data_IF_802400343426
#
_entry.id   IF_802400343426
#
_cell.length_a   1.000
_cell.length_b   1.000
_cell.length_c   1.000
_cell.angle_alpha   90.00
_cell.angle_beta   90.00
_cell.angle_gamma   90.00
#
_symmetry.space_group_name_H-M   'P 1'
#
loop_
_entity.id
_entity.type
_entity.pdbx_description
1 polymer ?
#
# COMPACT_ATOMS: atom_id res chain seq x y z
N UNK A 1 10.84 -4.98 16.97
CA UNK A 1 9.88 -4.13 16.17
C UNK A 1 9.24 -3.26 16.84
N UNK A 2 8.62 -2.45 15.86
CA UNK A 2 8.15 -1.30 16.19
C UNK A 2 6.64 -1.26 17.40
N UNK A 3 6.32 -2.43 17.15
CA UNK A 3 4.95 -2.74 18.05
C UNK A 3 5.39 -2.61 19.29
N UNK A 4 6.18 -3.73 19.77
CA UNK A 4 7.30 -3.91 21.34
C UNK A 4 7.67 -2.23 21.76
N UNK A 5 7.63 -1.75 21.03
CA UNK A 5 8.01 0.04 21.39
C UNK A 5 6.61 1.28 21.37
N UNK A 6 5.45 0.28 21.39
CA UNK A 6 4.36 1.03 21.75
C UNK A 6 3.74 1.80 20.56
N UNK A 7 4.60 1.14 18.81
CA UNK A 7 3.94 1.97 17.26
C UNK A 7 3.07 1.30 17.18
N UNK A 8 1.90 1.78 16.08
CA UNK A 8 1.10 0.75 15.74
C UNK A 8 1.75 0.77 14.13
N UNK A 9 1.45 -0.58 13.91
CA UNK A 9 2.40 -1.34 12.70
C UNK A 9 1.65 -1.42 11.42
N UNK A 10 1.93 -1.16 9.81
CA UNK A 10 1.01 -0.96 8.88
C UNK A 10 2.26 -2.07 8.09
N UNK A 11 1.43 -2.70 7.38
CA UNK A 11 2.42 -3.36 6.05
C UNK A 11 1.02 -3.01 4.95
N UNK A 12 1.36 -2.75 4.23
CA UNK A 12 0.23 -2.95 3.14
C UNK A 12 1.16 -3.17 1.66
N UNK A 13 0.54 -3.67 0.68
CA UNK A 13 1.08 -4.34 -0.83
C UNK A 13 -0.20 -4.98 -1.60
N UNK A 14 -0.12 -4.16 -3.19
CA UNK A 14 -0.86 -4.17 -3.53
C UNK A 14 -1.11 -5.43 -4.48
N UNK A 15 -0.51 -6.25 -4.31
CA UNK A 15 -0.58 -7.87 -5.09
C UNK A 15 0.23 -8.89 -4.24
N UNK A 16 -0.77 -9.54 -4.07
CA UNK A 16 -0.59 -10.80 -2.81
C UNK A 16 0.69 -11.74 -3.56
N UNK A 17 0.31 -12.07 -4.54
CA UNK A 17 1.28 -12.86 -5.40
C UNK A 17 2.92 -13.32 -5.27
N UNK A 18 3.12 -11.89 -5.65
CA UNK A 18 4.24 -10.91 -6.09
C UNK A 18 4.68 -10.30 -5.13
N UNK A 19 4.00 -10.14 -4.20
CA UNK A 19 4.05 -9.43 -2.71
C UNK A 19 5.74 -9.50 -2.47
N UNK A 20 6.04 -8.62 -1.76
CA UNK A 20 8.02 -8.27 -1.39
C UNK A 20 8.21 -9.29 -0.64
N UNK A 21 7.72 -9.70 0.59
CA UNK A 21 7.98 -10.86 0.93
C UNK A 21 7.53 -12.56 1.16
N UNK A 22 6.61 -12.48 -0.44
CA UNK A 22 5.88 -13.56 -0.70
C UNK A 22 6.16 -13.99 -2.23
N UNK A 23 6.81 -13.11 -2.59
CA UNK A 23 7.34 -13.71 -4.29
C UNK A 23 8.52 -15.11 -4.20
N UNK A 24 7.84 -16.29 -4.02
CA UNK A 24 8.65 -17.25 -4.11
C UNK A 24 9.10 -17.56 -3.09
N UNK A 25 8.28 -17.26 -2.29
CA UNK A 25 8.90 -17.08 -0.66
C UNK A 25 7.71 -17.58 0.22
N UNK A 26 7.72 -17.84 1.59
CA UNK A 26 6.24 -19.24 2.00
C UNK A 26 5.83 -17.27 2.51
N UNK A 27 6.23 -16.19 2.70
CA UNK A 27 6.23 -15.25 3.52
C UNK A 27 6.18 -15.07 5.07
N UNK A 28 5.20 -14.74 5.82
CA UNK A 28 4.87 -14.75 7.08
C UNK A 28 4.19 -15.61 7.73
N UNK A 29 4.74 -16.78 8.83
CA UNK A 29 3.80 -17.60 9.40
C UNK A 29 2.81 -17.02 10.00
N UNK A 30 3.24 -15.91 10.92
CA UNK A 30 2.04 -15.24 12.06
C UNK A 30 1.83 -13.81 11.47
N UNK A 31 0.83 -12.51 11.13
CA UNK A 31 0.83 -11.72 11.23
C UNK A 31 1.78 -10.59 11.44
N UNK A 32 2.39 -10.26 10.36
CA UNK A 32 3.96 -9.38 10.55
C UNK A 32 3.72 -7.74 11.28
N UNK A 33 2.38 -7.10 11.48
CA UNK A 33 1.95 -5.80 11.41
C UNK A 33 0.69 -6.10 12.41
N UNK A 34 0.52 -4.98 13.18
CA UNK A 34 -0.90 -4.56 13.68
C UNK A 34 -1.98 -4.52 12.79
N UNK A 35 -1.54 -3.79 11.38
CA UNK A 35 -2.33 -4.01 10.54
C UNK A 35 -1.72 -4.41 8.87
N UNK A 36 -2.54 -5.35 8.54
CA UNK A 36 -1.81 -6.28 7.71
C UNK A 36 -3.28 -6.23 6.49
N UNK A 37 -3.05 -5.74 5.23
CA UNK A 37 -3.81 -5.83 4.19
C UNK A 37 -3.80 -7.08 3.28
N UNK A 38 -2.88 -7.65 3.36
CA UNK A 38 -3.10 -8.90 2.67
C UNK A 38 -4.19 -9.57 2.68
N UNK A 39 -4.56 -10.56 3.96
CA UNK A 39 -6.21 -10.92 3.88
C UNK A 39 -6.93 -10.48 3.91
N UNK A 40 -7.44 -9.14 3.40
CA UNK A 40 -8.36 -8.23 2.69
C UNK A 40 -7.91 -8.36 1.22
N UNK A 41 -6.81 -8.53 0.83
CA UNK A 41 -6.38 -8.57 -1.00
C UNK A 41 -6.53 -9.50 -1.25
N UNK A 42 -6.84 -10.83 -0.68
CA UNK A 42 -6.25 -12.04 -0.91
C UNK A 42 -7.91 -12.65 -1.83
N UNK A 43 -9.01 -12.45 -0.96
CA UNK A 43 -10.35 -13.00 -1.78
C UNK A 43 -10.51 -12.28 -2.75
N UNK A 44 -10.28 -10.93 -2.89
CA UNK A 44 -10.45 -10.05 -4.15
C UNK A 44 -9.60 -10.31 -5.30
N UNK A 45 -8.20 -10.99 -5.37
CA UNK A 45 -7.63 -11.46 -6.19
C UNK A 45 -8.41 -12.93 -6.54
N UNK A 46 -8.25 -13.75 -6.07
CA UNK A 46 -8.73 -15.19 -6.00
C UNK A 46 -10.30 -15.23 -6.43
N UNK A 47 -10.99 -14.11 -6.17
CA UNK A 47 -13.09 -14.28 -6.74
C UNK A 47 -13.06 -13.00 -7.82
N UNK A 48 -12.15 -11.53 -6.98
CA UNK A 48 -12.79 -10.89 -8.05
C UNK A 48 -12.38 -10.06 -8.81
N UNK A 49 -10.86 -10.58 -8.78
CA UNK A 49 -9.72 -10.09 -9.75
C UNK A 49 -10.13 -9.84 -11.13
N UNK A 50 -10.09 -8.92 -11.54
CA UNK A 50 -11.40 -8.29 -12.99
C UNK A 50 -10.74 -8.63 -13.99
N UNK A 51 -9.28 -8.21 -13.73
CA UNK A 51 -8.39 -7.69 -14.62
C UNK A 51 -7.02 -7.99 -14.15
N UNK A 52 -5.98 -8.81 -14.57
CA UNK A 52 -4.46 -9.89 -14.38
C UNK A 52 -4.31 -10.11 -15.63
N UNK A 53 -3.94 -9.11 -16.70
CA UNK A 53 -3.70 -9.06 -17.93
C UNK A 53 -2.00 -10.09 -18.01
N UNK A 54 -0.82 -10.17 -17.17
CA UNK A 54 0.20 -10.83 -16.77
C UNK A 54 0.41 -10.90 -15.25
N UNK A 55 1.10 -10.40 -14.76
CA UNK A 55 1.68 -10.74 -12.81
C UNK A 55 0.74 -10.11 -11.52
N UNK A 56 0.34 -8.85 -12.36
CA UNK A 56 -0.64 -8.15 -11.64
C UNK A 56 -1.67 -7.96 -11.57
N UNK A 57 -2.39 -8.17 -10.27
CA UNK A 57 -4.12 -7.70 -10.36
C UNK A 57 -4.03 -5.58 -10.59
N UNK A 58 -4.91 -5.24 -11.15
CA UNK A 58 -4.28 -4.13 -11.54
C UNK A 58 -5.82 -2.80 -10.80
N UNK A 59 -7.24 -3.71 -10.22
CA UNK A 59 -8.50 -3.54 -9.89
C UNK A 59 -8.72 -4.23 -8.62
N UNK A 60 -9.28 -3.87 -7.72
CA UNK A 60 -10.04 -4.66 -6.81
C UNK A 60 -11.89 -3.76 -6.80
N UNK A 61 -12.02 -4.88 -7.42
CA UNK A 61 -13.83 -4.21 -7.98
C UNK A 61 -13.69 -2.91 -8.72
N UNK A 62 -14.94 -1.93 -9.02
CA UNK A 62 -14.14 -0.95 -9.54
C UNK A 62 -13.18 -0.19 -9.26
N UNK A 63 -12.13 -0.24 -8.39
CA UNK A 63 -11.21 0.62 -7.73
C UNK A 63 -9.78 -0.21 -8.59
N UNK A 64 -9.10 0.56 -8.68
CA UNK A 64 -7.46 0.73 -9.40
C UNK A 64 -6.91 -0.09 -7.81
N UNK A 65 -6.46 -1.22 -7.61
CA UNK A 65 -5.77 -1.39 -6.34
C UNK A 65 -4.98 -0.52 -5.83
N UNK A 66 -4.05 -0.02 -6.31
CA UNK A 66 -3.07 1.27 -6.11
C UNK A 66 -3.61 2.10 -5.09
N UNK A 67 -4.93 2.77 -5.77
CA UNK A 67 -5.60 3.72 -5.03
C UNK A 67 -5.93 2.72 -3.39
N UNK A 68 -6.28 1.93 -3.77
CA UNK A 68 -7.28 1.31 -2.76
C UNK A 68 -5.87 1.53 -1.65
N UNK A 69 -4.61 0.67 -1.49
CA UNK A 69 -3.33 0.57 -1.31
C UNK A 69 -3.43 1.80 -0.25
N UNK A 70 -3.03 2.63 -1.47
CA UNK A 70 -2.96 4.42 -1.13
C UNK A 70 -3.67 4.91 0.06
N UNK A 71 -5.16 4.56 -0.17
CA UNK A 71 -6.39 5.56 0.84
C UNK A 71 -5.99 4.66 2.16
N UNK A 72 -6.21 3.13 2.13
CA UNK A 72 -5.81 2.79 2.89
C UNK A 72 -4.84 2.79 4.14
N UNK A 73 -3.57 3.26 3.32
CA UNK A 73 -2.33 3.74 4.77
C UNK A 73 -2.38 5.16 5.05
N UNK A 74 -3.01 6.33 3.86
CA UNK A 74 -3.97 7.44 4.43
C UNK A 74 -4.60 7.21 5.25
N UNK A 75 -5.23 6.51 5.84
CA UNK A 75 -6.32 6.73 6.55
C UNK A 75 -6.15 5.59 7.68
N UNK A 76 -5.16 4.99 7.85
CA UNK A 76 -4.23 4.03 8.99
C UNK A 76 -3.67 5.63 9.42
N UNK A 77 -3.29 6.21 8.74
CA UNK A 77 -1.75 7.64 9.29
C UNK A 77 -3.33 8.64 10.09
N UNK A 78 -4.26 9.06 9.25
CA UNK A 78 -5.25 10.18 9.74
C UNK A 78 -5.53 8.92 11.26
N UNK A 79 -6.19 7.73 11.16
CA UNK A 79 -6.74 7.44 12.29
C UNK A 79 -5.92 7.44 13.70
N UNK A 80 -4.17 6.89 13.43
CA UNK A 80 -3.45 7.04 14.32
C UNK A 80 -2.46 8.52 14.46
N UNK A 81 -3.09 9.26 13.85
CA UNK A 81 -2.05 10.76 13.85
C UNK A 81 -1.14 10.78 15.17
N UNK A 82 -2.55 10.75 16.36
CA UNK A 82 -1.86 11.19 17.54
C UNK A 82 -0.99 9.65 18.46
N UNK A 83 -0.54 9.08 17.49
CA UNK A 83 -0.13 7.57 18.18
C UNK A 83 1.07 7.75 16.89
N UNK A 84 2.75 7.57 18.01
CA UNK A 84 3.15 6.83 17.29
C UNK A 84 3.33 5.40 16.06
N UNK A 85 3.55 5.67 14.88
CA UNK A 85 3.33 4.49 13.82
C UNK A 85 4.36 4.27 12.99
N UNK A 86 5.08 2.66 12.66
CA UNK A 86 5.23 2.50 11.41
C UNK A 86 4.72 1.92 9.89
N UNK A 87 4.86 2.74 8.93
CA UNK A 87 3.94 2.36 7.80
C UNK A 87 4.72 1.66 7.12
N UNK A 88 4.47 0.98 6.09
CA UNK A 88 5.64 0.34 5.22
C UNK A 88 4.32 0.03 4.30
N UNK A 89 4.38 0.60 2.59
CA UNK A 89 3.21 0.64 2.16
C UNK A 89 4.09 0.55 0.44
N UNK A 90 3.49 -0.49 -0.25
CA UNK A 90 4.07 -1.02 -1.29
C UNK A 90 3.33 -0.94 -2.44
N UNK A 91 3.49 -0.38 -3.71
CA UNK A 91 3.05 -0.38 -5.43
C UNK A 91 3.10 -1.07 -6.51
N UNK A 92 3.03 -2.16 -6.63
CA UNK A 92 3.56 -3.07 -7.89
C UNK A 92 2.50 -2.26 -8.92
N UNK A 93 1.54 -2.41 -8.86
CA UNK A 93 0.12 -2.76 -10.14
C UNK A 93 0.42 -1.97 -11.36
N UNK A 94 1.12 -0.42 -11.00
CA UNK A 94 1.11 0.77 -11.24
C UNK A 94 2.71 0.25 -12.62
N UNK A 95 3.61 -0.32 -12.75
CA UNK A 95 4.54 -0.18 -13.32
C UNK A 95 5.18 -1.58 -13.51
N UNK A 96 5.10 -2.78 -12.48
CA UNK A 96 5.27 -4.45 -12.48
C UNK A 96 5.00 -4.52 -14.56
N UNK A 97 4.40 -4.98 -14.56
CA UNK A 97 3.63 -5.67 -16.10
C UNK A 97 3.90 -4.51 -17.33
N UNK A 98 3.47 -3.67 -17.25
CA UNK A 98 3.13 -2.67 -18.87
C UNK A 98 3.63 -1.44 -18.45
N UNK A 99 4.47 -0.55 -19.04
CA UNK A 99 4.84 0.57 -19.01
C UNK A 99 3.33 1.72 -19.53
N UNK A 100 2.62 1.37 -20.32
CA UNK A 100 1.02 1.80 -20.18
C UNK A 100 0.36 1.92 -18.64
N UNK A 101 0.43 1.26 -17.59
CA UNK A 101 -0.36 1.91 -16.63
C UNK A 101 0.21 2.65 -15.77
N UNK A 102 1.79 3.08 -16.15
CA UNK A 102 2.51 4.14 -15.49
C UNK A 102 1.23 5.20 -15.62
N UNK A 103 0.47 5.63 -16.54
CA UNK A 103 0.59 6.58 -17.35
C UNK A 103 -0.32 7.09 -16.48
N UNK A 104 -1.85 6.21 -15.35
CA UNK A 104 -2.45 6.91 -14.26
C UNK A 104 -1.87 6.71 -12.73
N UNK A 105 -0.41 6.59 -12.67
CA UNK A 105 -0.06 6.52 -12.03
C UNK A 105 0.32 7.62 -11.22
N UNK A 106 0.84 9.28 -11.80
CA UNK A 106 0.15 10.34 -11.47
C UNK A 106 -0.39 10.92 -11.40
N UNK A 107 -1.89 11.01 -11.72
CA UNK A 107 -2.88 11.30 -11.07
C UNK A 107 -3.61 10.31 -9.55
N UNK A 108 -3.30 9.11 -9.33
CA UNK A 108 -3.59 8.53 -8.22
C UNK A 108 -2.48 9.25 -6.87
N UNK A 109 -1.39 9.00 -7.24
CA UNK A 109 -0.25 9.65 -6.60
C UNK A 109 -0.54 11.35 -6.26
N UNK A 110 -0.88 12.22 -6.81
CA UNK A 110 -1.24 13.24 -6.27
C UNK A 110 -2.68 13.30 -6.27
N UNK A 111 -3.79 12.36 -6.24
CA UNK A 111 -4.79 12.85 -5.16
C UNK A 111 -4.43 12.28 -4.09
N UNK A 112 -3.81 11.13 -3.91
CA UNK A 112 -3.12 11.04 -2.30
C UNK A 112 -2.46 11.89 -1.37
N UNK A 113 -1.34 12.76 -2.40
CA UNK A 113 -0.69 13.58 -1.62
C UNK A 113 -1.43 15.01 -1.59
N UNK A 114 -2.71 15.56 -2.33
CA UNK A 114 -3.52 16.36 -2.04
C UNK A 114 -4.46 16.11 -0.59
N UNK A 115 -4.91 14.85 -0.85
CA UNK A 115 -6.05 14.34 0.07
C UNK A 115 -5.38 14.61 1.56
N UNK A 116 -3.80 14.35 1.61
CA UNK A 116 -2.99 13.48 2.56
C UNK A 116 -2.16 15.48 2.99
N UNK A 117 -2.41 16.31 2.66
CA UNK A 117 -2.17 17.64 2.84
C UNK A 117 -2.23 17.99 4.41
N UNK A 118 -3.71 18.12 4.32
CA UNK A 118 -4.46 18.39 5.59
C UNK A 118 -4.36 18.07 7.01
N UNK A 119 -3.82 16.44 6.69
CA UNK A 119 -3.74 15.73 8.20
C UNK A 119 -2.28 15.66 8.62
N UNK A 120 -1.67 17.25 8.66
CA UNK A 120 0.29 17.10 8.59
C UNK A 120 1.03 15.55 8.74
N UNK A 121 -0.04 14.04 7.75
CA UNK A 121 0.66 13.37 7.30
C UNK A 121 2.59 14.14 6.61
N UNK A 122 1.79 14.60 5.45
CA UNK A 122 3.07 15.04 4.85
C UNK A 122 3.96 16.72 5.13
N UNK A 123 4.68 15.86 5.66
CA UNK A 123 5.96 17.06 6.60
C UNK A 123 7.01 16.58 5.64
N UNK A 124 7.36 17.84 4.63
CA UNK A 124 8.56 18.06 3.56
C UNK A 124 9.45 18.38 4.08
N UNK A 125 10.41 17.55 4.84
CA UNK A 125 11.84 17.82 5.70
C UNK A 125 12.51 17.91 4.13
N UNK A 126 12.66 19.09 3.71
CA UNK A 126 13.57 19.34 3.07
C UNK A 126 15.03 18.85 3.44
N UNK A 127 15.82 17.94 2.93
CA UNK A 127 17.30 17.72 3.10
C UNK A 127 18.25 18.80 2.88
N UNK A 128 18.40 20.34 3.72
CA UNK A 128 19.62 20.81 3.81
C UNK A 128 20.67 20.15 4.16
N UNK A 129 21.25 20.04 2.79
CA UNK A 129 22.28 18.67 3.31
C UNK A 129 23.99 20.64 3.74
N UNK A 130 24.69 20.35 4.63
CA UNK A 130 25.97 20.64 4.53
C UNK A 130 26.67 20.54 3.27
#
# INVERSE_FOLDING_TARGET
MFANAGYRTLYAEDNTEISTFNYLKPGFGDQPTDYYMRPFLLPFEEEMGYYKPLNCYTCVGPYQVAQVVLNYTRDFAITFRNEPYFAFTWVNALTHDYASTRWGGDEIFLKFFEASAPSHMLRISRFEGE
#
